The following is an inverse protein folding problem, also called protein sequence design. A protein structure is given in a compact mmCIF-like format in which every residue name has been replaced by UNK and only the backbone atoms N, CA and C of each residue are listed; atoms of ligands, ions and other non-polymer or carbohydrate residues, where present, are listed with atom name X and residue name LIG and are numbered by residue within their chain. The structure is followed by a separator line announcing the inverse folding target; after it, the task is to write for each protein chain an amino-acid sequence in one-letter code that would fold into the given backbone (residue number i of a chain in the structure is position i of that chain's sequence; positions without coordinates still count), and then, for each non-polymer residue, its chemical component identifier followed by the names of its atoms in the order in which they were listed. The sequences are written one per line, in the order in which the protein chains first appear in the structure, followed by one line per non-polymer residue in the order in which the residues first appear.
data_IF_776283638008
#
_entry.id   IF_776283638008
#
_cell.length_a   1.000
_cell.length_b   1.000
_cell.length_c   1.000
_cell.angle_alpha   90.00
_cell.angle_beta   90.00
_cell.angle_gamma   90.00
#
_symmetry.space_group_name_H-M   'P 1'
#
loop_
_entity.id
_entity.type
_entity.pdbx_description
1 polymer ?
#
# COMPACT_ATOMS: atom_id res chain seq x y z
N UNK A 1 12.17 9.00 2.87
CA UNK A 1 11.39 7.38 3.05
C UNK A 1 12.11 6.65 3.04
N UNK A 2 12.87 5.43 3.95
CA UNK A 2 13.53 4.51 3.84
C UNK A 2 12.41 3.27 2.60
N UNK A 3 12.61 3.51 1.51
CA UNK A 3 12.00 2.12 0.91
C UNK A 3 12.46 1.24 0.72
N UNK A 4 11.48 -0.21 0.69
CA UNK A 4 12.71 -1.25 1.43
C UNK A 4 13.08 -1.68 -0.04
N UNK A 5 13.65 -2.82 -0.35
CA UNK A 5 14.22 -3.29 -1.70
C UNK A 5 12.65 -4.08 -2.63
N UNK A 6 12.42 -4.40 -1.59
CA UNK A 6 10.53 -5.22 -2.58
C UNK A 6 10.17 -4.22 -3.15
N UNK A 7 9.63 -2.64 -2.43
CA UNK A 7 8.94 -1.95 -3.19
C UNK A 7 10.05 -1.01 -4.31
N UNK A 8 11.30 -1.04 -4.06
CA UNK A 8 11.93 -0.45 -4.99
C UNK A 8 12.07 -0.97 -7.10
N UNK A 9 11.56 -2.31 -6.53
CA UNK A 9 11.30 -3.37 -7.63
C UNK A 9 10.25 -2.76 -8.28
N UNK A 10 9.05 -2.93 -7.64
CA UNK A 10 7.85 -2.01 -8.07
C UNK A 10 8.40 -0.86 -8.64
N UNK A 11 8.91 0.07 -7.86
CA UNK A 11 8.95 1.45 -8.61
C UNK A 11 9.19 1.49 -9.69
N UNK A 12 10.52 0.78 -10.07
CA UNK A 12 11.05 0.83 -11.28
C UNK A 12 10.13 0.00 -12.23
N UNK A 13 9.18 -0.07 -12.09
CA UNK A 13 7.93 -0.99 -12.99
C UNK A 13 7.15 0.14 -12.96
N UNK A 14 6.65 0.86 -12.09
CA UNK A 14 5.07 1.80 -11.77
C UNK A 14 4.52 1.87 -13.06
N UNK A 15 5.25 2.52 -14.14
CA UNK A 15 4.25 2.65 -15.34
C UNK A 15 3.45 1.26 -15.73
N UNK A 16 3.73 0.35 -15.36
CA UNK A 16 2.83 -0.79 -15.75
C UNK A 16 1.45 -1.53 -14.90
N UNK A 17 2.03 -0.16 -13.40
CA UNK A 17 0.88 -0.65 -12.60
C UNK A 17 -0.44 0.93 -12.66
N UNK A 18 -0.13 1.92 -13.37
CA UNK A 18 -1.05 3.45 -13.47
C UNK A 18 -2.40 2.86 -14.04
N UNK A 19 -2.93 2.21 -15.09
CA UNK A 19 -4.06 1.67 -15.46
C UNK A 19 -4.56 0.66 -14.49
N UNK A 20 -4.00 -0.02 -13.81
CA UNK A 20 -4.29 -1.50 -12.91
C UNK A 20 -5.01 -0.99 -11.86
N UNK A 21 -6.20 -1.86 -11.38
CA UNK A 21 -6.13 -2.13 -9.72
C UNK A 21 -5.26 -3.34 -9.82
N UNK A 22 -5.03 -2.81 -8.47
CA UNK A 22 -3.46 -3.85 -7.72
C UNK A 22 -4.10 -3.80 -6.35
N UNK A 23 -3.86 -4.80 -5.85
CA UNK A 23 -4.02 -5.52 -3.94
C UNK A 23 -2.68 -5.82 -3.10
N UNK A 24 -1.93 -4.78 -2.64
CA UNK A 24 -0.56 -5.51 -1.81
C UNK A 24 -1.33 -6.31 -0.55
N UNK A 25 -0.65 -7.33 -0.90
CA UNK A 25 -0.78 -8.15 0.59
C UNK A 25 0.55 -8.73 0.63
N UNK A 26 0.62 -9.58 1.73
CA UNK A 26 2.25 -10.31 2.55
C UNK A 26 2.94 -9.29 3.09
N UNK A 27 3.62 -9.27 3.18
CA UNK A 27 5.13 -8.96 3.97
C UNK A 27 5.27 -7.66 3.85
N UNK A 28 3.86 -6.72 3.49
CA UNK A 28 3.98 -4.78 3.58
C UNK A 28 4.79 -4.74 4.96
N UNK A 29 6.01 -3.68 4.28
CA UNK A 29 7.15 -3.15 5.28
C UNK A 29 7.11 -1.79 5.20
N UNK A 30 6.64 -1.43 4.56
CA UNK A 30 6.94 0.27 4.31
C UNK A 30 5.12 0.83 3.63
N UNK A 31 5.01 2.37 3.18
CA UNK A 31 4.42 2.67 3.10
C UNK A 31 3.76 3.11 1.65
N UNK A 32 4.77 2.24 0.94
CA UNK A 32 5.00 2.54 -0.82
C UNK A 32 3.59 2.60 -1.28
N UNK A 33 3.29 1.15 -1.23
CA UNK A 33 1.64 1.30 -1.90
C UNK A 33 0.70 2.37 -1.75
N UNK A 34 0.94 3.53 -0.61
CA UNK A 34 -0.19 4.71 -0.58
C UNK A 34 0.87 5.54 -2.10
N UNK A 35 1.92 5.17 -2.38
CA UNK A 35 2.05 6.08 -3.20
C UNK A 35 1.85 6.19 -5.09
N UNK A 36 2.12 4.77 -5.04
CA UNK A 36 1.81 3.93 -6.18
C UNK A 36 0.78 4.71 -7.15
N UNK A 37 0.52 5.15 -8.24
CA UNK A 37 0.10 5.23 -9.34
C UNK A 37 -1.15 4.42 -9.74
N UNK A 38 -1.92 4.04 -9.31
CA UNK A 38 -3.03 2.94 -9.91
C UNK A 38 -4.78 3.59 -10.03
N UNK A 39 -5.42 2.50 -10.84
CA UNK A 39 -6.90 3.38 -10.47
C UNK A 39 -7.54 2.97 -9.31
N UNK A 40 -6.87 2.04 -8.55
CA UNK A 40 -7.52 1.34 -7.00
C UNK A 40 -6.43 0.72 -6.65
N UNK A 41 -6.15 1.02 -5.01
CA UNK A 41 -5.18 -0.09 -4.37
C UNK A 41 -6.24 0.09 -3.39
N UNK A 42 -6.04 -1.65 -3.26
CA UNK A 42 -5.98 -2.03 -1.99
C UNK A 42 -4.98 -2.64 -1.57
N UNK A 43 -4.85 -2.71 -0.15
CA UNK A 43 -3.90 -3.03 0.88
C UNK A 43 -4.59 -3.42 2.05
N UNK A 44 -4.04 -5.12 2.24
CA UNK A 44 -3.90 -6.30 3.09
C UNK A 44 -2.74 -6.29 4.07
N UNK A 45 -2.85 -5.39 5.37
CA UNK A 45 -1.92 -5.38 6.69
C UNK A 45 -2.21 -6.67 7.52
N UNK A 46 -1.56 -7.54 7.95
CA UNK A 46 -1.60 -8.60 8.90
C UNK A 46 -1.72 -8.00 10.51
N UNK A 47 -0.78 -6.56 10.76
CA UNK A 47 -0.54 -6.21 11.91
C UNK A 47 -0.90 -4.87 11.87
N UNK A 48 -1.84 -4.80 13.46
CA UNK A 48 -2.69 -3.70 13.51
C UNK A 48 -2.28 -2.28 14.03
N UNK A 49 -1.04 -2.31 14.24
CA UNK A 49 -0.44 -0.64 14.36
C UNK A 49 0.11 -0.21 13.06
N UNK A 50 0.18 -1.51 12.28
CA UNK A 50 0.91 -0.74 10.67
C UNK A 50 -0.47 -0.54 10.31
N UNK A 51 -1.43 -1.01 10.22
CA UNK A 51 -3.19 -0.55 9.83
C UNK A 51 -3.01 0.69 10.13
N UNK A 52 -3.29 1.04 11.53
CA UNK A 52 -3.59 2.40 11.61
C UNK A 52 -2.36 3.51 11.05
N UNK A 53 -1.04 2.98 11.58
CA UNK A 53 -0.03 3.83 10.73
C UNK A 53 -0.46 4.58 9.58
N UNK A 54 -0.61 2.96 8.38
CA UNK A 54 -0.91 3.67 6.89
C UNK A 54 -2.58 4.25 6.81
N UNK A 55 -3.85 4.03 7.95
CA UNK A 55 -5.01 5.08 7.88
C UNK A 55 -4.20 6.35 8.38
N UNK A 56 -3.59 6.61 8.85
CA UNK A 56 -3.53 8.11 9.59
C UNK A 56 -2.33 8.72 8.36
N UNK A 57 -2.05 8.05 7.82
CA UNK A 57 -1.28 8.54 6.04
C UNK A 57 -2.45 8.72 5.32
N UNK A 58 -3.22 8.18 5.15
CA UNK A 58 -4.09 8.19 3.78
C UNK A 58 -4.86 9.24 4.41
N UNK A 59 -5.38 9.97 5.41
CA UNK A 59 -6.29 11.06 5.60
C UNK A 59 -5.51 12.01 5.70
N UNK A 60 -4.22 11.85 5.33
CA UNK A 60 -3.77 13.42 4.06
C UNK A 60 -3.77 13.15 3.20
N UNK A 61 -4.61 12.38 2.29
CA UNK A 61 -4.35 12.37 0.84
C UNK A 61 -5.96 12.78 0.29
N UNK A 62 -5.75 12.77 -1.05
CA UNK A 62 -7.12 12.80 -2.22
C UNK A 62 -6.87 11.85 -2.93
N UNK A 63 -6.37 9.68 -2.37
CA UNK A 63 -6.37 9.22 -3.19
C UNK A 63 -7.64 8.06 -2.86
N UNK A 64 -7.81 7.54 -3.53
CA UNK A 64 -9.18 6.05 -3.78
C UNK A 64 -8.59 4.86 -3.05
N UNK A 65 -7.91 5.02 -1.95
CA UNK A 65 -7.24 3.50 -1.30
C UNK A 65 -8.05 3.13 -0.16
N UNK A 66 -8.75 1.68 -0.21
CA UNK A 66 -8.94 1.21 0.90
C UNK A 66 -8.00 0.20 1.52
N UNK A 67 -7.70 -0.10 2.90
CA UNK A 67 -7.28 -0.79 3.78
C UNK A 67 -7.88 -1.80 4.87
N UNK A 68 -7.53 -2.78 4.32
CA UNK A 68 -8.36 -3.78 5.17
C UNK A 68 -7.27 -4.91 6.11
N UNK A 69 -7.49 -4.59 7.53
CA UNK A 69 -6.81 -5.38 8.70
C UNK A 69 -7.16 -6.94 8.60
N UNK A 70 -6.29 -7.83 8.72
CA UNK A 70 -6.41 -9.04 9.10
C UNK A 70 -6.85 -9.56 10.29
N UNK A 71 -7.91 -10.09 10.49
CA UNK A 71 -8.44 -10.27 12.36
C UNK A 71 -7.72 -11.46 12.19
N UNK A 72 -6.73 -12.63 12.72
CA UNK A 72 -6.51 -13.79 13.35
C UNK A 72 -7.75 -14.25 13.93
N UNK A 73 -8.58 -15.55 14.02
CA UNK A 73 -9.68 -15.53 15.24
C UNK A 73 -8.92 -16.58 15.78
#
# INVERSE_FOLDING_TARGET
MLISQNSQLILRNKKIFEKKKVLFFGNIKDDYPLYLQTINTKIHVKKYDFYIFLKKKILKKLVFIIIYYYRKK
#
